data_IF_753733610319
#
_entry.id   IF_753733610319
#
_cell.length_a   1.000
_cell.length_b   1.000
_cell.length_c   1.000
_cell.angle_alpha   90.00
_cell.angle_beta   90.00
_cell.angle_gamma   90.00
#
_symmetry.space_group_name_H-M   'P 1'
#
loop_
_entity.id
_entity.type
_entity.pdbx_description
1 polymer ?
#
# COMPACT_ATOMS: atom_id res chain seq x y z
N UNK A 1 24.95 29.83 20.63
CA UNK A 1 24.36 28.78 20.71
C UNK A 1 23.43 28.59 20.98
N UNK A 2 22.13 28.54 20.54
CA UNK A 2 21.31 28.20 20.93
C UNK A 2 20.23 26.87 20.72
N UNK A 3 20.71 25.95 21.19
CA UNK A 3 19.81 24.68 21.36
C UNK A 3 18.49 24.88 21.14
N UNK A 4 17.83 24.27 19.85
CA UNK A 4 16.38 24.17 19.78
C UNK A 4 16.02 22.65 20.15
N UNK A 5 15.60 23.00 21.14
CA UNK A 5 14.79 21.91 21.97
C UNK A 5 13.48 21.31 21.11
N UNK A 6 13.42 20.73 20.03
CA UNK A 6 11.96 19.69 19.62
C UNK A 6 10.85 19.75 20.70
N UNK A 7 10.08 19.79 20.34
CA UNK A 7 8.49 19.87 21.59
C UNK A 7 8.30 18.15 21.69
N UNK A 8 8.95 18.17 23.04
CA UNK A 8 8.20 17.06 23.34
C UNK A 8 6.43 16.59 23.30
N UNK A 9 6.41 15.29 22.08
CA UNK A 9 5.28 15.06 21.97
C UNK A 9 4.80 14.35 23.12
N UNK A 10 3.43 15.15 23.75
CA UNK A 10 2.77 14.78 24.97
C UNK A 10 2.05 13.57 24.93
N UNK A 11 2.97 12.60 25.46
CA UNK A 11 3.16 10.96 25.21
C UNK A 11 1.81 10.63 26.24
N UNK A 12 0.79 10.64 25.81
CA UNK A 12 -0.35 9.60 26.83
C UNK A 12 -0.04 7.97 26.99
N UNK A 13 -0.03 7.05 27.80
CA UNK A 13 0.11 6.33 27.78
C UNK A 13 -0.16 5.03 26.71
N UNK A 14 1.08 4.58 26.32
CA UNK A 14 1.21 3.77 25.22
C UNK A 14 -0.52 3.20 24.84
N UNK A 15 -1.39 2.56 23.87
CA UNK A 15 -2.64 1.90 23.86
C UNK A 15 -3.76 1.82 24.50
N UNK A 16 -3.86 3.54 24.55
CA UNK A 16 -5.45 3.97 25.42
C UNK A 16 -5.97 4.11 24.29
N UNK A 17 -7.30 3.59 23.93
CA UNK A 17 -8.16 3.22 23.00
C UNK A 17 -9.27 4.79 23.32
N UNK A 18 -8.99 5.53 22.39
CA UNK A 18 -10.02 6.51 22.43
C UNK A 18 -11.32 6.62 22.36
N UNK A 19 -12.07 6.37 23.40
CA UNK A 19 -13.53 6.10 23.02
C UNK A 19 -14.34 7.35 22.01
N UNK A 20 -15.25 6.80 21.13
CA UNK A 20 -16.12 7.68 20.36
C UNK A 20 -14.85 8.24 19.24
N UNK A 21 -13.65 8.09 18.71
CA UNK A 21 -12.74 8.09 17.83
C UNK A 21 -13.37 7.61 16.67
N UNK A 22 -13.60 8.18 15.88
CA UNK A 22 -13.42 7.38 14.08
C UNK A 22 -12.63 7.66 13.07
N UNK A 23 -11.78 6.88 12.83
CA UNK A 23 -10.55 7.36 11.61
C UNK A 23 -11.54 6.69 10.86
N UNK A 24 -11.31 7.72 9.66
CA UNK A 24 -11.33 6.87 8.01
C UNK A 24 -10.21 7.61 7.23
N UNK A 25 -9.74 5.89 6.22
CA UNK A 25 -8.54 6.12 5.65
C UNK A 25 -9.06 5.54 4.69
N UNK A 26 -9.21 6.23 3.29
CA UNK A 26 -9.38 5.84 1.88
C UNK A 26 -8.54 5.29 1.02
N UNK A 27 -8.87 4.28 0.63
CA UNK A 27 -7.78 3.11 -0.49
C UNK A 27 -8.00 3.14 -1.21
N UNK A 28 -7.41 2.97 -2.93
CA UNK A 28 -7.52 2.84 -3.91
C UNK A 28 -6.74 1.23 -3.87
N UNK A 29 -8.05 0.25 -4.64
CA UNK A 29 -7.70 -1.12 -4.93
C UNK A 29 -8.21 -1.34 -6.72
N UNK A 30 -7.60 -2.33 -6.90
CA UNK A 30 -7.43 -3.10 -8.47
C UNK A 30 -6.43 -3.37 -9.00
N UNK A 31 -6.88 -3.35 -10.69
CA UNK A 31 -5.35 -3.66 -11.32
C UNK A 31 -5.44 -3.01 -12.55
N UNK A 32 -4.17 -3.40 -13.22
CA UNK A 32 -4.03 -2.72 -14.38
C UNK A 32 -3.10 -3.64 -15.12
N UNK A 33 -3.34 -3.74 -16.54
CA UNK A 33 -2.83 -4.91 -17.40
C UNK A 33 -2.23 -3.91 -18.72
N UNK A 34 -1.20 -4.64 -19.61
CA UNK A 34 -0.95 -4.66 -20.86
C UNK A 34 -0.39 -5.24 -21.55
N UNK A 35 -0.91 -5.39 -22.50
CA UNK A 35 -0.80 -6.21 -23.72
C UNK A 35 0.99 -6.49 -24.02
N UNK A 36 1.37 -7.63 -23.91
CA UNK A 36 3.05 -8.05 -24.56
C UNK A 36 3.34 -7.73 -25.58
N UNK A 37 4.34 -7.33 -25.59
CA UNK A 37 4.77 -7.30 -26.99
C UNK A 37 4.96 -8.49 -27.43
N UNK A 38 5.45 -8.87 -28.90
CA UNK A 38 5.96 -10.29 -29.47
C UNK A 38 7.55 -10.17 -28.97
N UNK A 39 7.99 -9.57 -28.23
CA UNK A 39 9.70 -9.96 -27.68
C UNK A 39 9.41 -10.91 -26.07
N UNK A 40 8.27 -10.03 -25.54
CA UNK A 40 7.90 -10.59 -24.16
C UNK A 40 6.94 -11.40 -24.45
N UNK A 41 6.01 -11.85 -25.22
CA UNK A 41 5.90 -12.83 -25.27
C UNK A 41 6.33 -14.02 -25.31
N UNK A 42 7.70 -14.09 -26.52
CA UNK A 42 8.33 -15.00 -26.35
C UNK A 42 9.16 -15.62 -25.25
N UNK A 43 9.31 -14.39 -24.52
CA UNK A 43 9.80 -14.74 -23.13
C UNK A 43 9.08 -15.48 -21.80
N UNK A 44 8.43 -15.02 -22.31
CA UNK A 44 6.46 -15.19 -21.29
C UNK A 44 5.81 -16.94 -21.72
N UNK A 45 6.56 -18.08 -22.36
CA UNK A 45 5.38 -18.90 -22.79
C UNK A 45 4.05 -18.32 -23.57
N UNK A 46 4.47 -17.32 -23.99
CA UNK A 46 2.70 -16.67 -24.91
C UNK A 46 1.95 -16.25 -24.04
N UNK A 47 2.01 -15.98 -22.93
CA UNK A 47 1.15 -14.92 -22.42
C UNK A 47 1.06 -13.69 -22.98
N UNK A 48 -0.20 -13.42 -22.64
CA UNK A 48 -1.04 -12.25 -23.44
C UNK A 48 -0.69 -11.10 -22.81
N UNK A 49 -0.65 -10.69 -21.44
CA UNK A 49 -0.94 -9.84 -20.64
C UNK A 49 0.22 -9.84 -19.94
N UNK A 50 0.77 -8.53 -19.24
CA UNK A 50 1.40 -8.16 -17.95
C UNK A 50 0.19 -7.54 -17.25
N UNK A 51 0.06 -7.53 -15.79
CA UNK A 51 -0.82 -7.28 -15.03
C UNK A 51 -0.11 -6.65 -13.77
N UNK A 52 -0.79 -5.84 -13.01
CA UNK A 52 -0.41 -5.30 -11.27
C UNK A 52 -1.45 -5.21 -11.11
N UNK A 53 -1.48 -6.02 -9.62
CA UNK A 53 -2.65 -5.56 -8.26
C UNK A 53 -1.88 -4.27 -7.56
N UNK A 54 -2.56 -3.90 -7.10
CA UNK A 54 -2.71 -2.37 -6.81
C UNK A 54 -3.06 -2.75 -5.39
N UNK A 55 -2.68 -1.82 -4.21
CA UNK A 55 -3.20 -0.80 -3.16
C UNK A 55 -2.30 -0.55 -3.06
N UNK A 56 -2.94 1.35 -3.14
CA UNK A 56 -2.54 2.37 -2.38
C UNK A 56 -3.41 3.55 -1.97
N UNK A 57 -2.67 4.73 -1.39
CA UNK A 57 -3.59 5.64 -0.51
C UNK A 57 -3.53 6.55 -2.14
N UNK A 58 -4.77 7.58 -1.86
CA UNK A 58 -5.34 8.15 -3.61
C UNK A 58 -4.05 9.43 -3.77
N UNK A 59 -3.51 10.14 -2.28
CA UNK A 59 -2.84 11.13 -2.00
C UNK A 59 -1.64 10.92 -2.10
N UNK A 60 -0.92 9.62 -2.23
CA UNK A 60 0.22 8.81 -2.57
C UNK A 60 0.92 9.09 -0.65
N UNK A 61 -0.01 9.00 0.32
CA UNK A 61 0.48 8.80 1.49
C UNK A 61 0.91 7.14 1.99
N UNK A 62 2.11 7.54 2.54
CA UNK A 62 2.12 6.15 2.68
C UNK A 62 1.49 5.25 4.18
N UNK A 63 1.00 4.28 3.35
CA UNK A 63 0.04 3.52 3.96
C UNK A 63 0.71 2.55 5.18
N UNK A 64 2.00 1.99 5.38
CA UNK A 64 2.85 1.30 6.35
C UNK A 64 2.11 1.74 7.56
N UNK A 65 2.22 2.99 8.15
CA UNK A 65 1.68 3.69 9.48
C UNK A 65 0.43 2.32 9.89
N UNK A 66 -0.22 1.99 9.00
CA UNK A 66 -1.76 1.83 9.73
C UNK A 66 -1.98 0.19 8.75
N UNK A 67 -1.80 -0.53 8.01
CA UNK A 67 -1.29 -1.43 7.17
C UNK A 67 -0.02 -2.54 7.37
N UNK A 68 0.31 -3.17 8.64
CA UNK A 68 1.23 -4.46 8.64
C UNK A 68 1.47 -5.41 7.50
N UNK A 69 0.14 -5.68 6.56
CA UNK A 69 0.63 -6.82 5.68
C UNK A 69 -0.77 -6.68 4.48
N UNK A 70 -0.32 -6.87 3.10
CA UNK A 70 -0.81 -7.06 1.89
C UNK A 70 -0.99 -8.19 2.01
N UNK A 71 -1.82 -9.05 1.29
CA UNK A 71 -1.72 -10.30 0.91
C UNK A 71 -2.76 -10.62 -0.26
N UNK A 72 -2.01 -11.07 -1.60
CA UNK A 72 -2.69 -10.87 -2.75
C UNK A 72 -3.02 -12.41 -3.10
N UNK A 73 -4.55 -12.88 -3.08
CA UNK A 73 -4.40 -14.06 -3.80
C UNK A 73 -4.60 -14.77 -4.88
N UNK A 74 -4.07 -15.60 -5.60
CA UNK A 74 -3.56 -15.74 -7.01
C UNK A 74 -4.28 -16.66 -7.30
N UNK A 75 -4.91 -17.15 -8.70
CA UNK A 75 -5.55 -18.32 -8.95
C UNK A 75 -4.01 -19.57 -8.95
N UNK A 76 -4.50 -20.36 -8.62
CA UNK A 76 -3.57 -21.67 -8.08
C UNK A 76 -2.70 -21.86 -9.71
N UNK A 77 -3.12 -21.60 -10.89
CA UNK A 77 -2.03 -22.06 -12.19
C UNK A 77 -0.81 -20.28 -12.02
N UNK A 78 -1.06 -19.57 -11.39
CA UNK A 78 -0.48 -18.36 -11.28
C UNK A 78 1.20 -19.03 -10.81
#
# INVERSE_FOLDING_TARGET
MRASGAPAAAGGPPGRIRKGLTIRKPLIMGTYAFKLTQAEKRRHNDMTHKWTCLLRSPDGEDISHFIKKVVFELDPSF
#
